data_IF_292132494362
#
_entry.id   IF_292132494362
#
_cell.length_a   1.000
_cell.length_b   1.000
_cell.length_c   1.000
_cell.angle_alpha   90.00
_cell.angle_beta   90.00
_cell.angle_gamma   90.00
#
_symmetry.space_group_name_H-M   'P 1'
#
loop_
_entity.id
_entity.type
_entity.pdbx_description
1 polymer ?
#
# COMPACT_ATOMS: atom_id res chain seq x y z
N UNK A 1 6.55 -14.21 -14.19
CA UNK A 1 7.02 -13.51 -13.50
C UNK A 1 6.75 -13.12 -11.84
N UNK A 2 6.92 -12.99 -10.89
CA UNK A 2 6.67 -13.12 -9.93
C UNK A 2 7.19 -10.65 -9.04
N UNK A 3 5.82 -10.28 -8.80
CA UNK A 3 6.78 -9.08 -8.37
C UNK A 3 6.27 -8.47 -7.53
N UNK A 4 7.08 -8.76 -5.69
CA UNK A 4 7.13 -8.64 -4.61
C UNK A 4 6.79 -7.18 -4.32
N UNK A 5 5.98 -6.44 -3.54
CA UNK A 5 6.11 -4.98 -3.29
C UNK A 5 5.58 -4.88 -1.67
N UNK A 6 7.01 -4.34 -1.18
CA UNK A 6 5.94 -3.88 0.62
C UNK A 6 5.42 -2.44 0.35
N UNK A 7 4.62 -2.34 1.04
CA UNK A 7 4.04 -1.44 1.16
C UNK A 7 3.11 -1.10 2.30
N UNK A 8 2.48 0.06 2.50
CA UNK A 8 1.88 0.30 3.52
C UNK A 8 0.55 1.33 3.03
N UNK A 9 -0.57 0.96 3.47
CA UNK A 9 -2.07 1.70 2.88
C UNK A 9 -2.06 2.81 3.63
N UNK A 10 -0.89 3.53 4.27
CA UNK A 10 -1.28 4.83 4.39
C UNK A 10 -0.27 5.79 3.91
N UNK A 11 0.52 5.10 2.93
CA UNK A 11 1.63 5.73 1.97
C UNK A 11 0.92 5.82 0.64
N UNK A 12 1.22 7.28 0.67
CA UNK A 12 0.25 7.53 -0.60
C UNK A 12 0.93 7.13 -2.14
N UNK A 13 2.20 7.39 -2.09
CA UNK A 13 3.62 7.13 -3.13
C UNK A 13 3.09 5.36 -3.37
N UNK A 14 2.66 4.66 -2.55
CA UNK A 14 2.02 3.03 -2.55
C UNK A 14 1.25 2.66 -3.30
N UNK A 15 0.06 3.65 -3.30
CA UNK A 15 -1.06 3.80 -4.23
C UNK A 15 -0.73 4.49 -5.80
N UNK A 16 0.05 5.09 -5.93
CA UNK A 16 0.45 5.59 -6.91
C UNK A 16 1.07 4.67 -7.66
N UNK A 17 2.17 4.33 -6.66
CA UNK A 17 3.10 2.92 -7.60
C UNK A 17 2.31 2.08 -8.23
N UNK A 18 0.94 1.23 -7.37
CA UNK A 18 0.63 0.16 -7.71
C UNK A 18 -0.39 0.73 -9.09
N UNK A 19 -0.35 2.18 -9.37
CA UNK A 19 -0.94 3.02 -10.84
C UNK A 19 -0.13 2.43 -11.68
N UNK A 20 0.95 2.93 -11.72
CA UNK A 20 2.52 2.86 -12.31
C UNK A 20 2.54 1.40 -13.12
N UNK A 21 2.57 0.35 -11.82
CA UNK A 21 2.64 -1.26 -11.76
C UNK A 21 1.75 -1.80 -12.73
N UNK A 22 0.47 -1.11 -12.61
CA UNK A 22 -0.37 -1.85 -13.36
C UNK A 22 -0.59 -1.47 -14.40
N UNK A 23 -0.17 0.10 -14.91
CA UNK A 23 0.22 0.48 -16.38
C UNK A 23 1.39 -0.20 -17.08
N UNK A 24 2.33 -0.80 -16.86
CA UNK A 24 3.58 -1.56 -16.31
C UNK A 24 3.42 -3.12 -16.74
N UNK A 25 2.90 -3.86 -16.33
CA UNK A 25 1.91 -4.82 -16.42
C UNK A 25 1.11 -4.80 -17.65
N UNK A 26 0.44 -4.04 -18.20
CA UNK A 26 -0.44 -3.61 -19.13
C UNK A 26 0.12 -3.86 -20.69
N UNK A 27 1.64 -3.44 -20.24
CA UNK A 27 2.62 -3.23 -21.75
C UNK A 27 4.01 -3.79 -21.37
N UNK A 28 3.68 -5.40 -20.94
CA UNK A 28 4.59 -6.34 -20.73
C UNK A 28 3.79 -7.38 -21.52
N UNK A 29 5.01 -8.18 -21.60
CA UNK A 29 4.65 -9.93 -22.11
C UNK A 29 4.37 -10.66 -21.58
N UNK A 30 4.09 -11.26 -20.84
CA UNK A 30 4.19 -12.26 -19.84
C UNK A 30 3.07 -12.56 -18.83
N UNK A 31 2.87 -13.63 -18.32
CA UNK A 31 1.96 -13.61 -16.95
C UNK A 31 2.90 -12.78 -15.45
N UNK A 32 2.12 -11.68 -14.98
CA UNK A 32 2.29 -11.49 -13.84
C UNK A 32 1.78 -11.58 -12.60
N UNK A 33 2.58 -12.58 -11.81
CA UNK A 33 1.82 -12.28 -10.35
C UNK A 33 2.43 -11.55 -9.33
N UNK A 34 1.53 -10.78 -8.54
CA UNK A 34 1.68 -9.03 -7.53
C UNK A 34 1.29 -10.02 -6.04
N UNK A 35 2.78 -9.83 -5.54
CA UNK A 35 2.14 -10.11 -3.84
C UNK A 35 2.38 -8.91 -3.12
N UNK A 36 1.35 -8.23 -2.48
CA UNK A 36 1.62 -7.24 -1.57
C UNK A 36 2.20 -7.82 -0.20
N UNK A 37 3.31 -7.27 0.25
CA UNK A 37 4.16 -7.18 1.41
C UNK A 37 3.82 -6.34 2.66
N UNK A 38 3.67 -6.65 3.85
CA UNK A 38 3.53 -5.81 4.68
C UNK A 38 4.51 -4.57 4.87
N UNK A 39 4.17 -3.50 5.05
CA UNK A 39 5.12 -2.78 5.87
C UNK A 39 4.61 -1.47 6.74
N UNK A 40 4.38 -1.24 7.72
CA UNK A 40 3.97 -0.42 8.73
C UNK A 40 5.00 0.99 8.67
N UNK A 41 4.25 1.69 8.32
CA UNK A 41 5.55 3.22 8.26
C UNK A 41 5.52 3.65 10.09
N UNK A 42 4.55 3.47 10.71
CA UNK A 42 4.65 3.81 12.23
C UNK A 42 3.80 2.47 12.80
N UNK A 43 4.54 1.47 13.03
CA UNK A 43 4.21 0.21 13.56
C UNK A 43 3.53 1.02 15.60
N UNK A 44 3.51 1.62 15.38
CA UNK A 44 3.10 2.20 16.88
C UNK A 44 1.89 3.05 17.00
N UNK A 45 1.30 3.42 15.79
CA UNK A 45 -0.01 4.42 15.67
C UNK A 45 -0.75 3.95 16.22
N UNK A 46 -1.98 4.75 16.61
CA UNK A 46 -3.06 4.25 17.45
C UNK A 46 -4.21 4.05 16.56
N UNK A 47 -5.33 3.32 16.70
CA UNK A 47 -6.77 3.26 16.36
C UNK A 47 -7.60 4.27 15.99
N UNK A 48 -7.32 5.43 16.39
CA UNK A 48 -8.25 6.85 16.23
C UNK A 48 -6.62 7.80 15.48
N UNK A 49 -7.31 8.82 14.92
CA UNK A 49 -6.61 9.53 14.12
C UNK A 49 -6.25 10.49 15.55
N UNK A 50 -4.79 11.26 15.66
CA UNK A 50 -4.19 11.79 16.61
C UNK A 50 -4.06 13.43 15.91
N UNK A 51 -4.33 13.70 14.70
CA UNK A 51 -3.46 14.76 14.06
C UNK A 51 -3.58 15.01 12.61
N UNK A 52 -4.10 15.92 12.04
CA UNK A 52 -3.96 16.05 10.45
C UNK A 52 -2.73 15.51 9.88
N UNK A 53 -2.79 15.79 8.66
CA UNK A 53 -1.43 15.07 7.53
C UNK A 53 -0.92 16.05 7.50
N UNK A 54 -0.99 17.41 7.75
CA UNK A 54 -0.55 18.90 7.66
C UNK A 54 0.75 18.48 9.14
N UNK A 55 -0.02 18.40 10.22
CA UNK A 55 1.01 18.81 11.41
C UNK A 55 1.62 16.91 11.44
N UNK A 56 1.34 16.06 10.78
CA UNK A 56 2.44 15.12 11.12
C UNK A 56 3.62 15.26 9.91
N UNK A 57 3.03 15.61 8.96
CA UNK A 57 4.23 16.28 7.40
C UNK A 57 4.92 17.36 8.52
N UNK A 58 4.44 18.15 9.23
CA UNK A 58 5.26 19.14 10.16
C UNK A 58 6.54 18.25 11.15
N UNK A 59 5.37 17.59 11.66
CA UNK A 59 6.64 16.90 12.85
C UNK A 59 7.59 15.66 12.45
N UNK A 60 7.12 14.81 11.37
CA UNK A 60 7.88 14.08 10.72
C UNK A 60 9.19 14.53 9.99
N UNK A 61 8.74 15.66 9.16
CA UNK A 61 9.92 16.43 8.51
C UNK A 61 10.52 17.25 8.56
N UNK A 62 10.45 17.80 9.86
CA UNK A 62 10.53 19.69 10.63
C UNK A 62 10.20 20.64 9.67
N UNK A 63 8.82 21.04 8.96
CA UNK A 63 8.53 21.59 8.21
C UNK A 63 7.67 22.54 8.84
N UNK A 64 7.82 23.98 7.82
CA UNK A 64 6.86 24.56 8.63
C UNK A 64 5.48 24.53 8.09
N UNK A 65 4.16 24.95 8.41
CA UNK A 65 2.80 24.84 8.21
C UNK A 65 2.59 25.09 6.89
N UNK A 66 3.43 25.92 5.85
CA UNK A 66 3.49 26.30 4.57
C UNK A 66 3.94 24.95 3.83
N UNK A 67 5.01 24.54 3.85
CA UNK A 67 5.73 23.70 3.24
C UNK A 67 5.32 22.51 3.32
N UNK A 68 4.50 22.20 5.08
CA UNK A 68 3.94 20.91 4.63
C UNK A 68 2.82 20.68 3.83
N UNK A 69 1.66 22.16 3.35
CA UNK A 69 0.70 22.11 2.78
C UNK A 69 1.40 22.23 1.09
N UNK A 70 2.40 22.53 0.93
CA UNK A 70 3.08 22.57 -0.44
C UNK A 70 3.54 20.56 -1.19
N UNK A 71 3.60 20.49 0.19
CA UNK A 71 4.08 18.60 0.02
C UNK A 71 2.95 17.71 -0.25
N UNK A 72 1.61 18.34 0.79
CA UNK A 72 0.71 17.40 0.43
C UNK A 72 0.13 17.73 -1.08
N UNK A 73 0.48 19.09 -1.18
CA UNK A 73 -0.40 19.66 -2.62
C UNK A 73 0.50 19.16 -3.98
N UNK A 74 1.99 18.82 -3.89
CA UNK A 74 2.57 18.09 -4.36
C UNK A 74 2.16 16.68 -4.76
N UNK A 75 2.04 15.64 -3.84
CA UNK A 75 1.41 14.33 -3.66
C UNK A 75 0.02 14.33 -4.38
N UNK A 76 -0.74 15.38 -4.21
CA UNK A 76 -2.17 15.27 -4.51
C UNK A 76 -2.12 15.40 -6.26
N UNK A 77 -1.14 16.11 -6.60
CA UNK A 77 -0.82 16.91 -8.02
C UNK A 77 -0.04 15.36 -8.96
N UNK A 78 1.28 14.80 -7.96
CA UNK A 78 1.54 13.43 -8.85
C UNK A 78 0.29 12.42 -8.73
N UNK A 79 -0.49 11.92 -7.66
CA UNK A 79 -1.59 11.40 -7.87
C UNK A 79 -2.66 11.65 -9.06
N UNK A 80 -2.98 13.03 -9.45
CA UNK A 80 -3.69 13.17 -10.24
C UNK A 80 -3.15 13.08 -11.93
N UNK A 81 -2.01 12.88 -12.05
CA UNK A 81 -1.21 12.72 -13.01
C UNK A 81 -1.06 10.86 -13.34
N UNK A 82 -1.36 10.36 -11.84
CA UNK A 82 -1.44 8.82 -12.13
C UNK A 82 -2.68 8.75 -12.39
N UNK A 83 -3.64 9.31 -12.50
CA UNK A 83 -4.86 9.57 -12.44
C UNK A 83 -6.03 9.04 -11.35
N UNK A 84 -5.51 9.18 -10.08
CA UNK A 84 -6.08 8.79 -9.04
C UNK A 84 -6.39 10.40 -8.32
N UNK A 85 -7.57 10.16 -7.42
CA UNK A 85 -7.88 11.27 -7.03
C UNK A 85 -7.95 11.26 -5.84
N UNK A 86 -6.49 11.22 -5.25
CA UNK A 86 -5.82 11.90 -3.78
C UNK A 86 -6.61 12.84 -2.85
N UNK A 87 -6.92 12.66 -2.07
CA UNK A 87 -7.56 13.75 -0.91
C UNK A 87 -6.70 13.25 0.13
N UNK A 88 -5.85 13.62 -0.31
CA UNK A 88 -4.06 13.41 1.07
C UNK A 88 -4.50 14.65 2.26
N UNK A 89 -4.90 15.71 1.54
CA UNK A 89 -5.03 17.03 2.97
C UNK A 89 -6.05 16.53 3.92
N UNK A 90 -6.92 15.72 3.76
CA UNK A 90 -7.89 15.37 4.40
C UNK A 90 -7.86 13.87 4.94
N UNK A 91 -6.92 13.11 4.43
CA UNK A 91 -6.96 11.87 4.96
C UNK A 91 -6.43 11.51 6.57
N UNK A 92 -7.37 10.37 7.55
CA UNK A 92 -7.16 10.18 8.57
C UNK A 92 -6.19 9.26 9.01
N UNK A 93 -5.05 9.80 9.46
CA UNK A 93 -3.62 8.33 9.93
C UNK A 93 -4.17 7.59 10.94
N UNK A 94 -4.18 6.56 11.07
CA UNK A 94 -4.17 5.60 12.33
C UNK A 94 -3.68 4.36 11.40
N UNK A 95 -3.51 3.32 12.72
CA UNK A 95 -3.00 2.34 12.60
C UNK A 95 -3.22 1.47 11.33
N UNK A 96 -2.26 0.74 10.74
CA UNK A 96 -2.58 -0.10 9.38
C UNK A 96 -2.55 -1.56 9.55
N UNK A 97 -2.24 -2.07 10.43
CA UNK A 97 -2.07 -3.33 11.11
C UNK A 97 -3.70 -4.52 10.29
N UNK A 98 -4.44 -3.89 10.69
CA UNK A 98 -5.76 -5.00 11.07
C UNK A 98 -6.01 -4.67 9.20
N UNK A 99 -5.81 -3.72 8.71
CA UNK A 99 -5.68 -3.36 7.23
C UNK A 99 -4.87 -4.79 6.10
N UNK A 100 -3.49 -4.72 6.53
CA UNK A 100 -2.63 -5.77 6.11
C UNK A 100 -2.79 -7.22 6.15
N UNK A 101 -3.58 -7.65 7.53
CA UNK A 101 -4.43 -8.93 7.46
C UNK A 101 -5.26 -9.28 6.92
N UNK A 102 -5.79 -8.51 6.56
CA UNK A 102 -7.44 -8.16 5.40
C UNK A 102 -6.69 -8.61 4.10
N UNK A 103 -5.44 -7.52 4.13
CA UNK A 103 -5.22 -7.90 2.59
C UNK A 103 -4.37 -9.25 2.48
N UNK A 104 -3.49 -9.97 3.32
CA UNK A 104 -3.06 -10.93 3.37
C UNK A 104 -4.07 -12.28 3.26
N UNK A 105 -5.25 -12.08 4.05
CA UNK A 105 -6.69 -13.11 3.35
C UNK A 105 -6.79 -12.78 2.36
N UNK A 106 -7.10 -11.24 1.80
CA UNK A 106 -7.78 -11.58 0.17
C UNK A 106 -6.56 -11.81 -0.76
N UNK A 107 -5.36 -11.92 -0.04
CA UNK A 107 -4.11 -12.78 -1.42
C UNK A 107 -4.52 -14.10 -1.01
N UNK A 108 -4.36 -14.62 0.12
CA UNK A 108 -4.66 -15.91 0.09
C UNK A 108 -6.28 -16.84 -0.89
N UNK A 109 -7.25 -15.91 -1.08
CA UNK A 109 -8.47 -16.02 -1.92
C UNK A 109 -8.06 -15.43 -3.42
N UNK A 110 -6.99 -15.31 -3.96
CA UNK A 110 -6.72 -14.66 -5.13
C UNK A 110 -7.18 -13.30 -5.41
N UNK A 111 -7.69 -12.50 -4.40
CA UNK A 111 -8.24 -11.17 -4.75
C UNK A 111 -7.36 -10.08 -4.01
N UNK A 112 -5.97 -10.32 -3.66
CA UNK A 112 -4.96 -9.44 -3.59
C UNK A 112 -5.14 -7.82 -4.38
N UNK A 113 -4.93 -7.79 -5.57
CA UNK A 113 -4.97 -6.65 -6.37
C UNK A 113 -6.16 -6.00 -6.12
N UNK A 114 -7.38 -6.64 -6.00
CA UNK A 114 -8.74 -5.94 -5.52
C UNK A 114 -8.63 -5.61 -4.51
N UNK A 115 -8.40 -6.53 -3.44
CA UNK A 115 -8.32 -5.94 -2.38
C UNK A 115 -7.47 -4.79 -1.95
N UNK A 116 -6.07 -4.86 -2.43
CA UNK A 116 -5.56 -3.19 -2.30
C UNK A 116 -5.97 -2.29 -2.70
N UNK A 117 -6.38 -2.37 -4.00
CA UNK A 117 -7.33 -1.17 -4.27
C UNK A 117 -8.62 -0.16 -3.34
N UNK A 118 -9.22 -1.30 -2.89
CA UNK A 118 -10.35 -0.74 -2.34
C UNK A 118 -10.01 -0.37 -0.88
N UNK A 119 -8.18 -0.88 -0.07
CA UNK A 119 -7.93 -0.03 0.95
C UNK A 119 -7.54 1.10 1.03
N UNK A 120 -6.84 1.08 -0.46
CA UNK A 120 -6.22 2.72 -0.59
C UNK A 120 -7.22 3.63 -1.38
N UNK A 121 -8.20 3.00 -1.99
CA UNK A 121 -9.26 4.28 -2.54
C UNK A 121 -9.90 4.55 -1.46
N UNK A 122 -10.65 3.46 -0.30
CA UNK A 122 -11.46 4.02 0.80
C UNK A 122 -10.33 5.26 1.58
N UNK A 123 -9.38 4.60 1.80
CA UNK A 123 -8.40 5.78 2.85
C UNK A 123 -7.92 6.62 2.07
N UNK A 124 -7.68 7.20 0.37
CA UNK A 124 -6.90 8.21 0.18
C UNK A 124 -7.95 9.33 -0.58
N UNK A 125 -8.89 8.55 -1.02
CA UNK A 125 -10.24 9.23 -2.30
C UNK A 125 -11.35 9.13 -1.15
N UNK A 126 -11.86 8.19 -0.32
CA UNK A 126 -13.11 8.88 0.74
C UNK A 126 -12.60 9.32 2.31
N UNK A 127 -11.56 9.22 2.40
CA UNK A 127 -10.97 9.69 3.77
C UNK A 127 -11.45 9.01 5.03
N UNK A 128 -11.55 7.14 4.73
CA UNK A 128 -11.49 6.29 5.64
C UNK A 128 -10.89 6.06 6.79
N UNK A 129 -11.03 5.72 8.01
CA UNK A 129 -10.13 5.32 8.88
C UNK A 129 -9.91 3.90 8.46
N UNK A 130 -8.69 3.04 8.33
CA UNK A 130 -8.46 1.58 7.76
C UNK A 130 -8.69 0.72 9.43
N UNK A 131 -8.08 1.16 10.82
CA UNK A 131 -8.02 0.54 11.91
C UNK A 131 -9.53 0.41 12.31
N UNK A 132 -10.72 0.83 12.10
CA UNK A 132 -11.99 0.63 12.15
C UNK A 132 -12.61 -0.81 11.26
N UNK A 133 -12.67 -1.68 12.34
CA UNK A 133 -12.97 -2.80 11.97
C UNK A 133 -14.52 -3.28 10.79
N UNK A 134 -15.31 -2.46 11.13
CA UNK A 134 -16.19 -2.31 10.52
C UNK A 134 -16.36 -1.93 9.01
N UNK A 135 -15.41 -0.92 8.85
CA UNK A 135 -14.88 -0.47 7.61
C UNK A 135 -14.36 -1.42 6.60
N UNK A 136 -13.58 -2.16 7.16
CA UNK A 136 -13.06 -3.39 7.24
C UNK A 136 -13.41 -4.74 6.22
N UNK A 137 -14.51 -4.55 6.97
CA UNK A 137 -15.93 -6.10 6.94
C UNK A 137 -16.55 -5.27 5.93
N UNK A 138 -16.78 -3.91 5.78
CA UNK A 138 -17.70 -3.58 4.20
C UNK A 138 -17.12 -3.61 3.13
N UNK A 139 -15.66 -3.24 3.23
CA UNK A 139 -14.60 -3.61 2.12
C UNK A 139 -14.26 -4.77 1.95
N UNK A 140 -14.61 -5.62 2.21
CA UNK A 140 -14.34 -7.26 2.15
C UNK A 140 -15.71 -7.53 1.60
N UNK A 141 -16.64 -6.53 2.34
CA UNK A 141 -18.19 -7.38 1.34
C UNK A 141 -18.51 -6.80 0.01
N UNK A 142 -17.71 -5.58 -0.74
CA UNK A 142 -17.65 -5.28 -1.54
C UNK A 142 -17.04 -6.38 -2.65
N UNK A 143 -15.90 -7.12 -2.11
CA UNK A 143 -15.06 -8.05 -2.73
C UNK A 143 -15.75 -9.54 -3.04
N UNK A 144 -17.16 -9.67 -2.32
CA UNK A 144 -18.23 -10.66 -2.08
C UNK A 144 -17.55 -11.73 -0.77
N UNK A 145 -16.72 -11.50 0.05
CA UNK A 145 -16.31 -12.04 1.23
C UNK A 145 -17.37 -12.51 1.92
N UNK A 146 -17.66 -13.38 2.65
CA UNK A 146 -18.48 -13.25 3.93
C UNK A 146 -18.05 -12.67 5.17
N UNK A 147 -19.30 -11.93 5.42
CA UNK A 147 -19.31 -11.37 6.55
C UNK A 147 -18.88 -11.60 7.86
N UNK A 148 -19.05 -13.22 8.23
CA UNK A 148 -18.75 -13.77 9.44
C UNK A 148 -17.09 -14.31 9.40
N UNK A 149 -16.83 -15.02 8.01
CA UNK A 149 -15.32 -15.03 8.17
C UNK A 149 -14.57 -14.05 8.50
N UNK A 150 -15.05 -12.82 8.10
CA UNK A 150 -14.43 -11.58 8.35
C UNK A 150 -14.20 -11.00 9.41
N UNK A 151 -15.15 -11.20 10.20
CA UNK A 151 -15.15 -10.70 11.54
C UNK A 151 -15.01 -11.96 12.67
N UNK A 152 -14.94 -12.95 11.90
CA UNK A 152 -13.92 -14.22 12.70
C UNK A 152 -12.45 -13.36 12.46
N UNK A 153 -11.84 -13.50 11.17
CA UNK A 153 -10.24 -12.55 10.81
C UNK A 153 -10.34 -11.82 12.10
N UNK A 154 -10.75 -10.90 11.60
CA UNK A 154 -10.71 -9.53 12.48
C UNK A 154 -10.87 -9.54 14.32
N UNK A 155 -11.44 -10.58 14.26
CA UNK A 155 -11.25 -10.68 16.19
C UNK A 155 -10.01 -11.83 16.72
N UNK A 156 -9.47 -12.70 15.63
CA UNK A 156 -8.12 -13.76 16.04
C UNK A 156 -6.97 -12.89 15.88
N UNK A 157 -6.15 -13.91 15.71
CA UNK A 157 -4.81 -13.50 15.29
C UNK A 157 -4.11 -13.98 13.62
N UNK A 158 -5.65 -14.38 13.10
CA UNK A 158 -4.65 -15.22 11.69
C UNK A 158 -4.19 -13.93 11.10
N UNK A 159 -3.59 -14.54 10.52
CA UNK A 159 -2.39 -13.58 9.42
C UNK A 159 -1.43 -12.10 9.62
N UNK A 160 -1.98 -12.11 11.39
CA UNK A 160 -0.72 -11.62 11.96
C UNK A 160 0.65 -12.06 11.83
N UNK A 161 0.51 -13.08 11.88
CA UNK A 161 1.87 -13.66 11.55
C UNK A 161 3.04 -13.45 10.63
N UNK A 162 1.98 -13.60 9.18
CA UNK A 162 2.38 -13.24 7.97
C UNK A 162 2.75 -11.79 7.88
N UNK A 163 2.14 -10.73 8.50
CA UNK A 163 2.56 -9.98 8.23
C UNK A 163 3.59 -9.25 8.71
N UNK A 164 4.21 -9.96 10.22
CA UNK A 164 5.44 -9.40 11.17
C UNK A 164 6.35 -10.11 9.65
N UNK A 165 6.29 -11.75 9.69
CA UNK A 165 7.49 -11.67 8.10
C UNK A 165 7.70 -11.02 7.49
N UNK A 166 6.83 -10.47 6.63
CA UNK A 166 6.79 -9.57 5.56
C UNK A 166 7.57 -8.44 5.98
N UNK A 167 7.46 -7.90 7.37
CA UNK A 167 8.38 -6.88 8.07
C UNK A 167 9.52 -7.22 8.19
N UNK A 168 10.08 -8.54 8.79
CA UNK A 168 11.26 -9.17 8.88
C UNK A 168 11.81 -9.50 7.94
N UNK A 169 11.29 -9.86 6.78
CA UNK A 169 11.72 -9.89 5.29
C UNK A 169 12.64 -8.43 4.59
N UNK A 170 11.28 -7.43 5.49
CA UNK A 170 11.93 -5.80 4.85
C UNK A 170 13.18 -5.66 5.39
N UNK A 171 13.27 -5.89 6.78
CA UNK A 171 14.33 -5.56 7.35
C UNK A 171 15.86 -6.43 6.73
N UNK A 172 15.30 -7.54 6.44
CA UNK A 172 16.33 -8.32 5.70
C UNK A 172 17.27 -8.09 5.01
N UNK A 173 16.05 -7.31 3.89
CA UNK A 173 16.48 -6.90 2.73
C UNK A 173 16.77 -5.51 2.61
N UNK A 174 17.43 -4.86 4.29
CA UNK A 174 17.36 -3.58 3.85
C UNK A 174 16.87 -2.30 3.77
N UNK A 175 14.82 -2.72 3.80
CA UNK A 175 14.00 -1.58 3.14
C UNK A 175 14.10 -0.67 4.55
N UNK A 176 14.56 0.12 3.78
CA UNK A 176 14.08 1.62 5.00
C UNK A 176 12.90 2.63 5.08
N UNK A 177 12.03 2.01 3.80
CA UNK A 177 10.96 3.05 3.26
C UNK A 177 10.15 1.83 2.17
N UNK A 178 9.07 2.70 2.06
CA UNK A 178 8.03 1.71 0.73
C UNK A 178 7.11 3.08 0.06
N UNK A 179 7.30 2.69 -1.39
CA UNK A 179 6.84 1.92 -1.78
C UNK A 179 8.57 0.76 -1.82
N UNK A 180 8.65 -0.53 -1.80
CA UNK A 180 10.15 -1.14 -2.53
C UNK A 180 9.56 -2.74 -3.66
N UNK A 181 10.21 -2.75 -4.65
CA UNK A 181 9.62 -4.12 -5.14
C UNK A 181 10.91 -4.90 -5.38
N UNK A 182 10.51 -6.06 -5.66
CA UNK A 182 11.41 -7.15 -5.71
C UNK A 182 10.94 -8.06 -6.96
N UNK A 183 11.59 -7.87 -8.00
CA UNK A 183 10.58 -8.57 -9.08
C UNK A 183 12.06 -9.75 -9.68
N UNK A 184 10.88 -11.04 -9.79
CA UNK A 184 11.58 -12.15 -9.38
C UNK A 184 12.56 -13.07 -8.83
N UNK A 185 12.92 -11.86 -7.88
CA UNK A 185 14.25 -12.12 -6.68
C UNK A 185 15.37 -11.67 -7.31
N UNK A 186 15.41 -11.11 -8.30
CA UNK A 186 16.67 -10.90 -9.10
C UNK A 186 17.04 -9.42 -9.27
N UNK A 187 16.30 -8.56 -9.32
CA UNK A 187 16.29 -7.24 -9.49
C UNK A 187 14.98 -6.18 -7.94
N UNK A 188 15.73 -5.32 -7.45
CA UNK A 188 15.16 -4.65 -6.51
C UNK A 188 14.51 -3.06 -7.28
N UNK A 189 13.59 -2.41 -6.88
CA UNK A 189 13.62 -0.91 -7.15
C UNK A 189 12.61 -0.47 -5.87
N UNK A 190 13.18 0.69 -5.62
CA UNK A 190 13.02 1.28 -4.80
C UNK A 190 12.45 2.83 -4.82
N UNK A 191 11.03 2.96 -4.63
CA UNK A 191 10.27 4.28 -4.06
C UNK A 191 9.55 3.97 -5.80
N UNK A 192 8.62 5.30 -5.37
CA UNK A 192 7.34 5.18 -7.10
C UNK A 192 8.40 5.79 -7.83
N UNK A 193 8.49 4.93 -8.96
CA UNK A 193 9.27 5.04 -9.98
C UNK A 193 8.04 4.70 -11.26
N UNK A 194 8.21 5.91 -12.31
CA UNK A 194 7.70 5.92 -13.37
C UNK A 194 7.10 4.69 -13.65
N UNK A 195 6.10 4.58 -14.72
CA UNK A 195 5.68 2.99 -15.51
C UNK A 195 6.79 2.48 -16.14
N UNK A 196 7.82 3.19 -17.26
CA UNK A 196 8.80 2.94 -17.98
C UNK A 196 9.76 2.54 -17.23
N UNK A 197 10.37 2.23 -15.85
CA UNK A 197 11.46 2.14 -15.12
C UNK A 197 11.28 1.10 -14.83
N UNK A 198 9.40 0.69 -14.02
CA UNK A 198 8.65 -0.54 -13.46
C UNK A 198 8.70 -1.12 -14.84
N UNK A 199 8.24 -0.97 -16.54
CA UNK A 199 8.06 -2.00 -17.25
C UNK A 199 10.02 -2.51 -17.76
N UNK A 200 10.91 -1.32 -17.95
CA UNK A 200 12.12 -1.69 -18.22
C UNK A 200 12.90 -2.85 -17.04
N UNK A 201 12.44 -2.43 -15.63
CA UNK A 201 13.27 -3.55 -14.77
C UNK A 201 12.30 -4.64 -15.03
N UNK A 202 10.87 -4.80 -15.52
CA UNK A 202 10.39 -6.64 -15.31
C UNK A 202 10.99 -7.04 -16.36
N UNK A 203 11.01 -6.26 -17.98
CA UNK A 203 11.64 -7.01 -19.41
C UNK A 203 13.48 -7.18 -18.95
N UNK A 204 14.03 -6.42 -17.85
CA UNK A 204 15.66 -6.90 -17.50
C UNK A 204 15.70 -8.09 -16.81
N UNK A 205 14.81 -8.35 -15.76
CA UNK A 205 14.68 -9.41 -15.01
C UNK A 205 14.22 -10.45 -15.68
N UNK A 206 12.95 -10.75 -16.98
CA UNK A 206 13.02 -11.73 -17.85
C UNK A 206 13.87 -12.09 -18.83
N UNK A 207 14.97 -11.21 -19.09
CA UNK A 207 16.13 -11.44 -19.95
C UNK A 207 17.03 -12.19 -19.39
N UNK A 208 17.14 -12.02 -17.56
CA UNK A 208 18.06 -12.81 -17.32
C UNK A 208 17.86 -14.49 -16.79
N UNK A 209 16.96 -14.91 -17.42
CA UNK A 209 16.91 -16.58 -17.35
C UNK A 209 17.72 -16.96 -18.89
#
# INVERSE_FOLDING_TARGET
MKIEIWSDFACPFCYISKRYLEQAIAQFDGEVEVIFRAFELDPHANGEPESSIQERLQRKYQKTPQQALEMIERVEQIGRNAGLDLRYATTQYARTFEAHRLQKFAESKGLGMAMAEHLFHYYFTENGILAKRTALIDLALELGFDRTEIAQLLTSDDFGHEVREDERMANKLGVQGVPFFVIDGKLSVSGAQPTEVLLSAMQQAQSND
#
